data_IF_207629497040
#
_entry.id   IF_207629497040
#
_cell.length_a   1.000
_cell.length_b   1.000
_cell.length_c   1.000
_cell.angle_alpha   90.00
_cell.angle_beta   90.00
_cell.angle_gamma   90.00
#
_symmetry.space_group_name_H-M   'P 1'
#
loop_
_entity.id
_entity.type
_entity.pdbx_description
1 polymer ?
#
# COMPACT_ATOMS: atom_id res chain seq x y z
N UNK A 1 -7.27 -19.48 -4.65
CA UNK A 1 -8.36 -20.71 -4.46
C UNK A 1 -8.24 -21.55 -3.08
N UNK A 2 -8.93 -20.65 -2.28
CA UNK A 2 -8.89 -21.25 -0.96
C UNK A 2 -10.29 -22.70 -0.96
N UNK A 3 -9.82 -23.86 -0.65
CA UNK A 3 -10.85 -25.33 -0.71
C UNK A 3 -11.31 -24.17 0.31
N UNK A 4 -13.15 -23.70 0.82
CA UNK A 4 -13.84 -24.05 2.08
C UNK A 4 -14.05 -25.72 2.44
N UNK A 5 -13.16 -25.76 2.85
CA UNK A 5 -12.88 -27.32 3.59
C UNK A 5 -13.24 -26.48 5.10
N UNK A 6 -13.92 -27.17 6.01
CA UNK A 6 -13.15 -26.47 7.26
C UNK A 6 -12.53 -27.33 8.02
N UNK A 7 -11.01 -26.65 8.33
CA UNK A 7 -10.07 -27.47 8.92
C UNK A 7 -10.45 -28.68 9.74
N UNK A 8 -10.27 -30.06 9.17
CA UNK A 8 -10.50 -31.29 10.37
C UNK A 8 -10.09 -30.94 11.62
N UNK A 9 -8.91 -30.63 11.86
CA UNK A 9 -8.25 -30.06 12.97
C UNK A 9 -9.24 -28.90 13.61
N UNK A 10 -9.87 -28.14 12.76
CA UNK A 10 -11.06 -27.32 13.90
C UNK A 10 -11.88 -28.38 14.06
N UNK A 11 -12.78 -28.80 13.29
CA UNK A 11 -13.77 -29.80 13.68
C UNK A 11 -13.54 -30.60 14.70
N UNK A 12 -12.69 -31.82 14.31
CA UNK A 12 -12.29 -32.33 15.60
C UNK A 12 -11.91 -31.27 16.87
N UNK A 13 -11.35 -30.11 17.13
CA UNK A 13 -11.80 -29.35 17.89
C UNK A 13 -13.03 -28.63 18.70
N UNK A 14 -13.83 -28.41 17.95
CA UNK A 14 -15.21 -28.31 18.44
C UNK A 14 -15.69 -29.91 18.94
N UNK A 15 -15.93 -30.53 18.34
CA UNK A 15 -16.15 -31.75 18.14
C UNK A 15 -15.70 -32.70 19.87
N UNK A 16 -14.41 -32.11 20.10
CA UNK A 16 -13.62 -32.56 22.01
C UNK A 16 -13.82 -31.51 22.93
N UNK A 17 -14.73 -30.38 22.61
CA UNK A 17 -15.12 -29.32 23.19
C UNK A 17 -16.90 -29.62 23.63
N UNK A 18 -17.41 -30.57 22.62
CA UNK A 18 -18.79 -30.54 23.02
C UNK A 18 -19.56 -29.71 22.04
N UNK A 19 -19.05 -28.64 21.49
CA UNK A 19 -20.12 -27.95 20.91
C UNK A 19 -20.37 -28.40 19.45
N UNK A 20 -20.33 -30.11 19.14
CA UNK A 20 -20.69 -30.29 17.90
C UNK A 20 -20.72 -32.13 18.48
N UNK A 21 -22.09 -32.60 17.86
CA UNK A 21 -22.59 -33.94 18.46
C UNK A 21 -22.65 -34.58 16.89
N UNK A 22 -22.48 -36.04 17.22
CA UNK A 22 -22.21 -36.94 15.67
C UNK A 22 -23.30 -36.05 14.63
N UNK A 23 -24.54 -35.99 14.72
CA UNK A 23 -25.00 -35.65 13.63
C UNK A 23 -24.70 -34.49 12.94
N UNK A 24 -24.44 -33.36 13.93
CA UNK A 24 -23.61 -32.19 13.29
C UNK A 24 -22.68 -32.51 12.71
N UNK A 25 -21.52 -33.44 12.90
CA UNK A 25 -20.61 -33.84 11.34
C UNK A 25 -20.64 -34.52 10.59
N UNK A 26 -22.13 -35.31 10.82
CA UNK A 26 -22.91 -35.90 9.27
C UNK A 26 -22.82 -34.92 8.59
N UNK A 27 -24.04 -34.18 9.17
CA UNK A 27 -24.31 -33.22 8.07
C UNK A 27 -23.46 -32.04 7.61
N UNK A 28 -22.31 -31.94 8.56
CA UNK A 28 -21.10 -30.61 7.78
C UNK A 28 -20.37 -32.02 6.47
N UNK A 29 -20.07 -32.90 6.72
CA UNK A 29 -19.44 -34.10 5.96
C UNK A 29 -20.48 -34.01 4.87
N UNK A 30 -21.52 -33.91 4.91
CA UNK A 30 -22.62 -34.11 3.48
C UNK A 30 -22.42 -32.66 2.69
N UNK A 31 -22.55 -31.30 3.57
CA UNK A 31 -22.73 -30.16 2.96
C UNK A 31 -20.91 -30.13 2.52
N UNK A 32 -20.08 -30.62 3.05
CA UNK A 32 -18.66 -30.68 2.94
C UNK A 32 -18.64 -31.35 1.62
N UNK A 33 -19.39 -32.82 0.79
CA UNK A 33 -19.31 -33.74 -0.11
C UNK A 33 -20.35 -32.69 -1.34
N UNK A 34 -20.62 -31.47 -1.23
CA UNK A 34 -21.15 -30.76 -1.85
C UNK A 34 -20.54 -29.78 -2.81
N UNK A 35 -19.05 -29.71 -2.43
CA UNK A 35 -18.03 -28.87 -2.84
C UNK A 35 -18.72 -27.76 -3.69
N UNK A 36 -19.47 -26.94 -2.42
CA UNK A 36 -19.62 -25.68 -2.78
C UNK A 36 -18.93 -24.59 -1.99
N UNK A 37 -17.90 -23.72 -3.30
CA UNK A 37 -16.76 -22.85 -2.82
C UNK A 37 -17.70 -21.49 -3.20
N UNK A 38 -16.94 -20.36 -2.06
CA UNK A 38 -18.03 -19.01 -2.55
C UNK A 38 -17.16 -18.90 -3.83
N UNK A 39 -17.76 -17.81 -4.73
CA UNK A 39 -17.17 -17.55 -5.33
C UNK A 39 -16.77 -15.58 -5.25
N UNK A 40 -17.25 -15.75 -3.82
CA UNK A 40 -17.13 -14.10 -3.33
C UNK A 40 -15.95 -13.08 -3.34
N UNK A 41 -14.74 -13.90 -3.19
CA UNK A 41 -13.61 -13.22 -3.54
C UNK A 41 -13.12 -13.01 -5.05
N UNK A 42 -13.49 -14.51 -5.77
CA UNK A 42 -13.43 -14.26 -7.48
C UNK A 42 -14.34 -13.07 -7.95
N UNK A 43 -15.45 -12.77 -7.55
CA UNK A 43 -16.64 -11.72 -8.07
C UNK A 43 -15.52 -10.57 -7.48
N UNK A 44 -15.10 -9.90 -6.29
CA UNK A 44 -14.72 -9.10 -5.91
C UNK A 44 -13.60 -8.51 -6.76
N UNK A 45 -12.63 -9.41 -6.68
CA UNK A 45 -11.68 -9.20 -7.50
C UNK A 45 -12.28 -8.47 -8.75
N UNK A 46 -12.81 -9.49 -9.79
CA UNK A 46 -13.64 -9.34 -11.23
C UNK A 46 -14.07 -7.34 -11.10
N UNK A 47 -14.61 -7.00 -9.64
CA UNK A 47 -15.03 -5.91 -9.69
C UNK A 47 -14.60 -4.95 -9.66
N UNK A 48 -13.32 -4.97 -8.85
CA UNK A 48 -12.02 -4.17 -8.55
C UNK A 48 -11.63 -3.78 -9.92
N UNK A 49 -10.88 -5.08 -11.15
CA UNK A 49 -10.64 -5.13 -12.08
C UNK A 49 -11.46 -4.32 -12.63
N UNK A 50 -12.64 -4.21 -12.92
CA UNK A 50 -14.15 -3.48 -13.62
C UNK A 50 -13.69 -2.11 -13.07
N UNK A 51 -13.74 -1.70 -11.88
CA UNK A 51 -13.69 -0.24 -11.44
C UNK A 51 -12.25 0.20 -12.04
N UNK A 52 -11.23 -0.09 -11.91
CA UNK A 52 -9.67 0.02 -12.58
C UNK A 52 -9.75 0.16 -14.02
N UNK A 53 -10.38 -0.52 -14.86
CA UNK A 53 -10.53 -1.08 -16.41
C UNK A 53 -11.68 1.02 -16.91
N UNK A 54 -12.78 0.49 -16.03
CA UNK A 54 -13.43 1.51 -16.44
C UNK A 54 -13.02 2.93 -15.68
N UNK A 55 -12.70 3.62 -15.08
CA UNK A 55 -11.78 4.98 -15.16
C UNK A 55 -10.74 5.09 -15.38
N UNK A 56 -9.88 3.77 -15.88
CA UNK A 56 -8.33 3.81 -16.93
C UNK A 56 -9.16 4.37 -18.05
N UNK A 57 -10.01 3.48 -19.06
CA UNK A 57 -10.54 3.90 -20.29
C UNK A 57 -11.09 5.64 -20.18
N UNK A 58 -11.92 6.18 -18.83
CA UNK A 58 -12.26 7.35 -18.95
C UNK A 58 -10.96 8.51 -18.98
N UNK A 59 -10.48 7.96 -18.35
CA UNK A 59 -8.95 8.48 -18.68
C UNK A 59 -8.19 8.82 -19.47
N UNK A 60 -8.23 7.63 -20.63
CA UNK A 60 -7.82 7.60 -21.58
C UNK A 60 -8.78 8.70 -22.93
N UNK A 61 -10.02 8.13 -22.31
CA UNK A 61 -11.11 9.30 -23.11
C UNK A 61 -10.88 11.17 -23.02
N UNK A 62 -10.41 11.25 -22.01
CA UNK A 62 -10.56 12.45 -21.57
C UNK A 62 -9.15 13.06 -22.13
N UNK A 63 -8.08 11.89 -21.80
CA UNK A 63 -6.62 12.56 -22.85
C UNK A 63 -6.53 12.85 -24.29
N UNK A 64 -7.08 11.82 -24.82
CA UNK A 64 -7.47 12.00 -26.02
C UNK A 64 -7.96 13.12 -26.78
N UNK A 65 -9.03 13.42 -26.06
CA UNK A 65 -10.13 14.31 -26.23
C UNK A 65 -9.66 15.94 -25.77
N UNK A 66 -9.07 16.32 -25.03
CA UNK A 66 -8.57 17.21 -24.28
C UNK A 66 -8.75 18.49 -25.25
N UNK A 67 -7.99 18.54 -26.73
CA UNK A 67 -7.67 19.34 -27.30
C UNK A 67 -9.49 19.71 -28.31
N UNK A 68 -10.48 18.53 -27.98
CA UNK A 68 -11.78 18.96 -29.04
C UNK A 68 -12.77 19.78 -28.52
N UNK A 69 -13.74 20.46 -29.08
CA UNK A 69 -14.74 21.19 -29.29
C UNK A 69 -15.19 20.47 -27.57
N UNK A 70 -15.35 19.00 -27.45
CA UNK A 70 -16.26 18.29 -27.03
C UNK A 70 -16.01 18.14 -25.54
N UNK A 71 -15.17 18.81 -25.06
CA UNK A 71 -14.00 18.84 -23.47
C UNK A 71 -15.44 18.94 -22.67
N UNK A 72 -16.58 20.32 -22.73
CA UNK A 72 -17.27 19.83 -21.77
C UNK A 72 -18.09 19.24 -20.96
N UNK A 73 -18.89 18.70 -22.58
CA UNK A 73 -19.94 17.15 -22.58
C UNK A 73 -19.07 16.08 -21.75
N UNK A 74 -17.50 15.86 -21.86
CA UNK A 74 -16.58 14.78 -21.40
C UNK A 74 -16.42 15.06 -19.88
N UNK A 75 -16.07 16.48 -19.10
CA UNK A 75 -16.06 16.85 -18.30
C UNK A 75 -17.33 16.88 -17.33
N UNK A 76 -18.53 17.28 -18.02
CA UNK A 76 -19.88 17.17 -17.51
C UNK A 76 -20.49 15.93 -17.09
N UNK A 77 -20.16 14.97 -18.21
CA UNK A 77 -20.44 13.41 -18.31
C UNK A 77 -19.54 12.89 -16.95
N UNK A 78 -18.67 12.69 -16.67
CA UNK A 78 -17.62 12.65 -15.46
C UNK A 78 -17.66 13.05 -14.42
N UNK A 79 -18.35 14.28 -14.16
CA UNK A 79 -18.99 14.88 -13.00
C UNK A 79 -20.02 14.85 -12.61
N UNK A 80 -21.37 14.53 -13.30
CA UNK A 80 -22.59 13.50 -13.64
C UNK A 80 -22.49 12.17 -12.50
N UNK A 81 -21.23 11.46 -13.50
CA UNK A 81 -21.36 10.00 -12.71
C UNK A 81 -20.55 10.24 -11.48
N UNK A 82 -19.64 11.02 -11.16
CA UNK A 82 -18.95 11.06 -9.66
C UNK A 82 -20.09 11.29 -8.41
N UNK A 83 -21.22 12.08 -9.16
CA UNK A 83 -22.05 12.69 -8.22
C UNK A 83 -22.92 11.59 -8.13
N UNK A 84 -23.26 10.75 -9.18
CA UNK A 84 -24.17 9.49 -8.84
C UNK A 84 -23.54 8.54 -8.25
N UNK A 85 -22.33 8.32 -7.72
CA UNK A 85 -21.39 6.99 -7.40
C UNK A 85 -21.31 7.95 -6.20
N UNK A 86 -21.14 8.96 -5.25
CA UNK A 86 -21.17 9.69 -3.85
C UNK A 86 -22.69 9.61 -3.51
N UNK A 87 -23.79 10.06 -4.28
CA UNK A 87 -24.72 10.12 -3.89
C UNK A 87 -25.31 8.99 -3.58
N UNK A 88 -25.65 7.77 -4.07
CA UNK A 88 -25.68 6.31 -3.51
C UNK A 88 -24.78 5.72 -2.57
N UNK A 89 -23.60 6.07 -2.20
CA UNK A 89 -22.14 5.71 -1.35
C UNK A 89 -22.79 6.35 0.45
N UNK A 90 -23.09 7.75 -0.42
CA UNK A 90 -23.37 8.58 0.96
C UNK A 90 -25.33 8.06 1.46
N UNK A 91 -26.10 7.77 0.74
CA UNK A 91 -27.44 7.35 1.00
C UNK A 91 -27.11 5.73 1.80
N UNK A 92 -26.49 5.00 1.43
CA UNK A 92 -26.41 4.07 2.36
C UNK A 92 -25.45 3.78 3.31
N UNK A 93 -24.53 4.80 3.59
CA UNK A 93 -23.59 5.01 4.19
C UNK A 93 -24.28 4.85 5.79
N UNK A 94 -23.60 4.21 7.22
CA UNK A 94 -24.12 4.49 8.34
C UNK A 94 -23.01 5.58 9.34
N UNK A 95 -22.96 6.44 8.22
CA UNK A 95 -21.99 7.33 8.70
C UNK A 95 -20.30 7.22 9.00
N UNK A 96 -19.70 8.14 9.98
CA UNK A 96 -18.25 8.12 10.40
C UNK A 96 -19.05 7.93 12.15
N UNK A 97 -17.43 6.91 12.11
CA UNK A 97 -17.34 6.43 13.77
C UNK A 97 -15.76 6.22 13.59
N UNK A 98 -15.34 6.25 14.81
CA UNK A 98 -13.63 6.01 15.22
C UNK A 98 -13.56 3.93 14.90
N UNK A 99 -14.22 3.94 14.72
CA UNK A 99 -14.55 2.04 14.70
C UNK A 99 -14.97 1.89 13.21
N UNK A 100 -14.54 0.66 12.94
CA UNK A 100 -14.39 0.21 11.23
C UNK A 100 -16.23 -0.01 11.22
N UNK A 101 -16.21 0.63 10.22
CA UNK A 101 -18.00 0.78 9.40
C UNK A 101 -18.20 0.35 8.40
N UNK A 102 -18.43 -1.04 8.21
CA UNK A 102 -18.56 -1.76 7.02
C UNK A 102 -20.04 -1.74 6.07
N UNK A 103 -19.86 -1.47 4.70
CA UNK A 103 -21.57 -1.42 4.15
C UNK A 103 -21.41 -2.83 4.43
N UNK A 104 -22.74 -3.00 3.95
CA UNK A 104 -23.69 -4.34 4.12
C UNK A 104 -23.71 -5.33 2.94
N UNK A 105 -23.43 -4.28 1.97
CA UNK A 105 -23.24 -4.67 0.68
C UNK A 105 -21.94 -3.98 0.17
N UNK A 106 -21.08 -5.05 0.23
CA UNK A 106 -19.48 -4.07 -0.58
C UNK A 106 -19.37 -4.02 -1.57
N UNK A 107 -20.46 -4.07 -2.49
CA UNK A 107 -20.30 -3.38 -3.42
C UNK A 107 -20.58 -1.60 -3.86
N UNK A 108 -20.79 -1.43 -2.22
CA UNK A 108 -20.87 0.41 -2.36
C UNK A 108 -19.49 0.94 -1.85
N UNK A 109 -18.40 -0.04 -1.13
CA UNK A 109 -16.55 0.15 -1.00
C UNK A 109 -16.52 0.54 -2.30
N UNK A 110 -17.00 -0.29 -3.61
CA UNK A 110 -16.24 -0.17 -4.83
C UNK A 110 -17.16 1.16 -5.33
N UNK A 111 -18.32 1.29 -4.93
CA UNK A 111 -18.77 2.52 -5.60
C UNK A 111 -17.89 4.06 -5.33
N UNK A 112 -17.60 3.81 -4.01
CA UNK A 112 -16.98 4.74 -3.16
C UNK A 112 -15.24 4.71 -3.71
N UNK A 113 -14.76 4.06 -4.08
CA UNK A 113 -13.44 4.06 -4.32
C UNK A 113 -13.60 4.72 -5.90
N UNK A 114 -14.95 3.62 -7.04
CA UNK A 114 -14.94 4.98 -8.50
C UNK A 114 -15.01 6.16 -8.39
N UNK A 115 -15.88 6.86 -7.65
CA UNK A 115 -16.40 7.65 -7.34
C UNK A 115 -15.25 8.89 -6.74
N UNK A 116 -14.20 8.11 -5.91
CA UNK A 116 -13.06 8.96 -5.74
C UNK A 116 -12.31 9.12 -6.63
N UNK A 117 -11.66 8.20 -7.67
CA UNK A 117 -11.21 7.85 -8.97
C UNK A 117 -11.83 8.73 -10.34
N UNK A 118 -12.98 9.18 -10.29
CA UNK A 118 -13.46 9.83 -11.08
C UNK A 118 -13.97 11.48 -10.51
N UNK A 119 -13.29 11.81 -9.31
CA UNK A 119 -13.13 12.86 -8.18
C UNK A 119 -11.49 13.18 -9.11
N UNK A 120 -11.00 12.50 -8.93
CA UNK A 120 -9.42 12.89 -9.42
C UNK A 120 -9.28 12.85 -10.83
N UNK A 121 -9.76 11.86 -11.46
CA UNK A 121 -9.95 12.80 -13.18
C UNK A 121 -10.41 13.85 -12.81
N UNK A 122 -11.55 14.23 -12.34
CA UNK A 122 -12.35 15.42 -12.89
C UNK A 122 -11.71 16.70 -12.27
N UNK A 123 -10.91 16.57 -11.79
CA UNK A 123 -9.84 17.46 -10.37
C UNK A 123 -8.46 17.94 -11.51
N UNK A 124 -8.65 16.80 -12.08
CA UNK A 124 -7.08 16.92 -12.94
C UNK A 124 -7.38 17.11 -14.53
N UNK A 125 -8.66 16.56 -15.11
CA UNK A 125 -9.41 17.78 -16.10
C UNK A 125 -9.33 19.28 -15.91
N UNK A 126 -10.34 19.85 -14.83
CA UNK A 126 -10.17 20.89 -14.70
C UNK A 126 -9.47 21.73 -14.77
N UNK A 127 -8.36 21.64 -14.34
CA UNK A 127 -7.23 22.21 -14.15
C UNK A 127 -6.57 22.30 -15.25
N UNK A 128 -6.07 20.32 -16.09
CA UNK A 128 -5.67 20.88 -17.56
C UNK A 128 -6.04 22.18 -18.40
N UNK A 129 -7.23 22.23 -18.52
CA UNK A 129 -8.44 22.90 -19.26
C UNK A 129 -8.17 24.37 -18.75
N UNK A 130 -8.61 24.80 -17.96
CA UNK A 130 -8.63 26.20 -16.97
C UNK A 130 -7.76 26.52 -15.76
N UNK A 131 -6.67 25.91 -15.47
CA UNK A 131 -5.62 25.96 -14.69
C UNK A 131 -5.87 26.78 -13.23
N UNK A 132 -7.54 26.32 -13.13
CA UNK A 132 -8.23 26.46 -11.33
C UNK A 132 -7.13 27.29 -10.70
N UNK A 133 -6.31 25.88 -10.34
CA UNK A 133 -4.80 26.14 -9.27
C UNK A 133 -3.78 26.00 -10.00
N UNK A 134 -3.91 26.87 -10.93
CA UNK A 134 -2.68 27.43 -11.39
C UNK A 134 -1.78 26.21 -12.16
N UNK A 135 -0.41 26.80 -13.02
CA UNK A 135 0.40 25.60 -13.75
C UNK A 135 0.70 24.43 -13.26
N UNK A 136 0.88 24.26 -12.14
CA UNK A 136 1.27 23.26 -11.17
C UNK A 136 0.20 22.01 -10.85
N UNK A 137 0.68 21.16 -11.09
CA UNK A 137 -0.08 19.87 -10.62
C UNK A 137 -0.34 19.32 -9.19
N UNK A 138 1.02 20.33 -8.77
CA UNK A 138 0.78 19.81 -6.79
C UNK A 138 -0.51 20.20 -6.14
N UNK A 139 -1.30 21.28 -6.57
CA UNK A 139 -2.24 21.35 -6.15
C UNK A 139 -3.40 20.59 -6.02
N UNK A 140 -3.57 20.58 -7.91
CA UNK A 140 -4.50 19.37 -7.95
C UNK A 140 -4.78 18.22 -7.07
N UNK A 141 -3.23 17.53 -6.78
CA UNK A 141 -2.82 15.87 -6.34
C UNK A 141 -2.86 16.63 -4.37
N UNK A 142 -2.71 17.55 -3.94
CA UNK A 142 -3.08 17.48 -2.56
C UNK A 142 -4.68 18.18 -2.55
N UNK A 143 -5.66 18.76 -3.16
CA UNK A 143 -7.14 18.55 -3.08
C UNK A 143 -7.73 17.10 -3.46
N UNK A 144 -6.78 16.62 -4.61
CA UNK A 144 -7.21 15.37 -4.68
C UNK A 144 -7.31 14.33 -3.49
N UNK A 145 -5.90 14.45 -2.87
CA UNK A 145 -5.19 13.87 -1.66
C UNK A 145 -6.48 14.60 -0.29
N UNK A 146 -7.00 15.80 0.03
CA UNK A 146 -7.63 16.10 0.64
C UNK A 146 -8.94 15.38 1.08
N UNK A 147 -9.84 15.37 -0.64
CA UNK A 147 -10.89 15.06 -1.03
C UNK A 147 -11.09 13.26 -0.36
N UNK A 148 -9.74 12.35 -1.05
CA UNK A 148 -9.62 11.41 -0.92
C UNK A 148 -9.62 11.06 0.61
N UNK A 149 -8.70 11.87 1.53
CA UNK A 149 -8.61 11.58 2.79
C UNK A 149 -10.30 11.68 3.54
N UNK A 150 -10.71 12.73 3.61
CA UNK A 150 -12.01 12.90 3.92
C UNK A 150 -12.91 11.58 3.74
N UNK A 151 -12.93 11.09 2.26
CA UNK A 151 -13.97 10.13 1.71
C UNK A 151 -13.72 8.81 2.18
N UNK A 152 -12.23 8.75 2.48
CA UNK A 152 -11.84 7.37 2.64
C UNK A 152 -11.65 7.16 4.58
N UNK A 153 -11.77 8.27 4.93
CA UNK A 153 -12.19 8.44 6.95
C UNK A 153 -14.07 8.46 6.62
N UNK A 154 -14.53 8.82 6.12
CA UNK A 154 -15.84 9.10 6.13
C UNK A 154 -16.25 7.59 6.11
N UNK A 155 -15.85 6.83 4.92
CA UNK A 155 -16.45 5.44 4.49
C UNK A 155 -15.54 4.57 4.93
N UNK A 156 -14.82 4.46 5.37
CA UNK A 156 -13.73 3.31 6.23
C UNK A 156 -13.40 2.87 4.63
N UNK A 157 -12.92 3.26 3.77
CA UNK A 157 -12.03 2.81 2.58
C UNK A 157 -10.61 2.73 2.52
N UNK A 158 -9.81 1.81 2.55
CA UNK A 158 -8.43 1.50 2.58
C UNK A 158 -7.98 2.04 1.38
N UNK A 159 -8.52 1.36 0.23
CA UNK A 159 -8.01 1.84 -0.91
C UNK A 159 -8.23 3.12 -1.49
N UNK A 160 -9.34 3.96 -1.13
CA UNK A 160 -9.19 5.49 -1.45
C UNK A 160 -8.18 6.49 -0.28
N UNK A 161 -7.96 5.60 0.88
CA UNK A 161 -7.02 5.99 1.71
C UNK A 161 -5.44 5.67 1.28
N UNK A 162 -5.02 4.95 0.52
CA UNK A 162 -3.90 4.38 -0.42
C UNK A 162 -3.86 5.71 -1.49
N UNK A 163 -5.43 6.19 -2.25
CA UNK A 163 -5.37 7.18 -3.17
C UNK A 163 -4.84 8.46 -2.94
N UNK A 164 -5.59 8.83 -1.35
CA UNK A 164 -5.20 10.35 -0.48
C UNK A 164 -3.86 9.99 -0.18
N UNK A 165 -3.28 8.99 0.55
CA UNK A 165 -1.39 8.88 0.59
C UNK A 165 -0.50 9.24 -1.03
N UNK A 166 -1.22 8.58 -1.75
CA UNK A 166 -0.13 8.50 -3.41
C UNK A 166 -0.34 10.09 -3.86
N UNK A 167 -1.80 10.79 -3.90
CA UNK A 167 -2.08 12.02 -3.77
C UNK A 167 -1.25 12.87 -3.28
N UNK A 168 -0.91 13.16 -2.19
CA UNK A 168 -0.14 13.56 -1.33
C UNK A 168 1.44 13.48 -1.28
N UNK A 169 1.96 12.40 -2.15
CA UNK A 169 2.75 12.29 -2.44
C UNK A 169 3.66 12.79 -3.53
N UNK A 170 2.68 12.76 -4.50
CA UNK A 170 2.28 13.46 -5.61
C UNK A 170 2.62 14.87 -5.54
N UNK A 171 1.77 15.42 -4.45
CA UNK A 171 2.11 17.04 -4.48
C UNK A 171 3.38 17.36 -3.77
N UNK A 172 4.14 16.80 -3.06
CA UNK A 172 5.51 17.00 -2.54
C UNK A 172 6.37 16.71 -3.68
N UNK A 173 5.76 16.43 -4.94
CA UNK A 173 7.55 15.83 -5.77
C UNK A 173 7.33 14.38 -6.38
N UNK A 174 6.86 13.48 -5.42
CA UNK A 174 7.32 12.25 -5.17
C UNK A 174 6.57 11.82 -5.69
N UNK A 175 6.82 11.61 -7.40
CA UNK A 175 5.98 11.06 -8.60
C UNK A 175 6.74 9.57 -8.87
N UNK A 176 6.82 8.41 -8.48
CA UNK A 176 7.12 7.24 -8.64
C UNK A 176 6.82 6.82 -9.75
N UNK A 177 6.89 7.10 -11.26
CA UNK A 177 6.64 5.95 -12.25
C UNK A 177 7.67 5.06 -12.67
N UNK A 178 7.02 3.99 -13.35
CA UNK A 178 8.06 2.93 -14.09
C UNK A 178 9.10 3.89 -14.59
N UNK A 179 8.94 5.37 -15.49
CA UNK A 179 9.62 5.92 -16.60
C UNK A 179 11.09 6.33 -15.15
N UNK A 180 10.13 7.25 -14.32
CA UNK A 180 11.75 7.76 -13.37
C UNK A 180 12.14 7.03 -12.74
N UNK A 181 11.91 5.96 -12.40
CA UNK A 181 12.52 5.08 -11.64
C UNK A 181 13.76 4.45 -12.36
N UNK A 182 13.92 4.40 -13.72
CA UNK A 182 14.49 3.66 -14.57
C UNK A 182 15.16 4.95 -14.93
N UNK A 183 15.16 6.05 -15.09
CA UNK A 183 15.89 7.01 -15.20
C UNK A 183 16.59 7.57 -13.99
N UNK A 184 16.62 7.11 -12.96
CA UNK A 184 17.01 7.14 -12.08
C UNK A 184 16.51 8.91 -11.22
N UNK A 185 15.94 9.28 -11.68
CA UNK A 185 15.31 10.81 -11.44
C UNK A 185 15.26 10.70 -9.98
N UNK A 186 14.33 9.83 -9.45
CA UNK A 186 13.91 9.32 -7.62
C UNK A 186 15.20 9.98 -7.09
N UNK A 187 16.45 9.05 -7.55
CA UNK A 187 18.01 9.09 -6.51
C UNK A 187 18.56 10.52 -6.97
N UNK A 188 18.43 11.02 -7.78
CA UNK A 188 19.21 12.13 -8.17
C UNK A 188 19.40 13.22 -7.45
N UNK A 189 17.85 13.90 -6.59
CA UNK A 189 17.51 15.26 -5.98
C UNK A 189 17.72 14.95 -4.26
N UNK A 190 18.38 15.41 -3.68
CA UNK A 190 18.51 15.61 -2.35
C UNK A 190 16.96 16.00 -1.93
N UNK A 191 16.44 16.90 -2.43
CA UNK A 191 15.14 17.78 -2.31
C UNK A 191 14.13 17.04 -1.92
N UNK A 192 14.18 15.94 -2.95
CA UNK A 192 12.96 14.88 -2.51
C UNK A 192 13.18 13.77 -2.01
N UNK A 193 14.46 13.73 -1.77
CA UNK A 193 14.87 12.57 -0.82
C UNK A 193 14.42 13.03 0.85
N UNK A 194 14.62 14.04 1.40
CA UNK A 194 14.26 14.22 2.42
C UNK A 194 12.67 15.02 2.72
N UNK A 195 12.09 15.33 1.68
CA UNK A 195 10.61 15.11 1.65
C UNK A 195 9.69 13.72 1.61
N UNK A 196 10.21 13.13 0.90
CA UNK A 196 9.85 11.72 1.17
C UNK A 196 10.37 10.91 2.74
N UNK A 197 11.50 11.58 3.07
CA UNK A 197 11.78 11.45 4.80
C UNK A 197 10.63 11.86 5.37
N UNK A 198 10.23 13.11 5.41
CA UNK A 198 9.36 13.64 6.02
C UNK A 198 8.21 13.21 6.13
N UNK A 199 7.59 13.00 4.34
CA UNK A 199 6.21 12.45 4.68
C UNK A 199 5.87 11.32 5.38
N UNK A 200 7.24 9.98 5.18
CA UNK A 200 7.35 8.93 5.77
C UNK A 200 7.44 8.79 7.21
N UNK A 201 7.50 10.17 7.96
CA UNK A 201 7.54 9.90 9.28
C UNK A 201 6.60 10.72 9.90
N UNK A 202 5.68 11.66 9.46
CA UNK A 202 4.31 11.98 9.17
C UNK A 202 3.95 10.99 9.56
N UNK A 203 3.10 10.17 8.43
CA UNK A 203 2.70 9.03 8.35
C UNK A 203 2.81 8.11 8.94
N UNK A 204 3.96 8.14 9.90
CA UNK A 204 3.96 6.83 10.86
C UNK A 204 3.54 7.35 12.17
N UNK A 205 3.71 8.80 12.17
CA UNK A 205 3.80 9.84 13.70
C UNK A 205 1.94 9.59 13.44
N UNK A 206 1.47 9.69 12.58
CA UNK A 206 0.05 9.75 12.16
C UNK A 206 -0.93 8.63 12.48
N UNK A 207 0.15 7.42 12.30
CA UNK A 207 -0.38 6.03 12.87
C UNK A 207 -0.30 5.80 13.79
N UNK A 208 0.50 6.17 14.14
CA UNK A 208 0.97 5.70 16.05
C UNK A 208 -0.22 6.44 16.53
N UNK A 209 0.10 7.46 16.50
CA UNK A 209 -1.25 8.87 17.04
C UNK A 209 -2.51 8.25 16.98
N UNK A 210 -3.17 7.75 15.58
CA UNK A 210 -4.30 7.30 15.26
C UNK A 210 -4.61 5.51 16.35
N UNK A 211 -3.74 5.21 16.21
CA UNK A 211 -3.89 3.64 16.83
C UNK A 211 -3.76 3.83 18.70
N UNK A 212 -3.17 4.99 19.10
CA UNK A 212 -3.37 5.74 20.60
C UNK A 212 -4.39 5.90 20.89
N UNK A 213 -4.84 7.08 19.90
CA UNK A 213 -6.29 7.35 20.14
C UNK A 213 -7.84 6.80 20.10
N UNK A 214 -7.29 5.29 19.61
CA UNK A 214 -8.09 4.84 18.95
C UNK A 214 -9.26 5.03 17.60
N UNK A 215 -8.53 6.32 16.60
CA UNK A 215 -9.53 6.99 15.38
C UNK A 215 -8.94 5.72 14.13
N UNK A 216 -10.38 5.35 13.71
CA UNK A 216 -9.75 4.50 12.70
C UNK A 216 -8.70 3.82 12.57
N UNK A 217 -8.19 3.09 14.15
CA UNK A 217 -7.44 2.24 14.32
C UNK A 217 -7.12 1.17 13.01
N UNK A 218 -8.04 0.97 12.69
CA UNK A 218 -7.59 -0.76 11.53
C UNK A 218 -6.64 0.21 10.46
N UNK A 219 -6.66 1.50 10.21
CA UNK A 219 -6.25 2.13 9.18
C UNK A 219 -4.57 1.39 9.06
N UNK A 220 -4.20 1.77 10.49
CA UNK A 220 -2.27 1.03 10.74
C UNK A 220 -1.74 0.65 9.83
N UNK A 221 -2.31 -0.30 9.14
CA UNK A 221 -1.50 -1.16 7.80
C UNK A 221 -1.43 -0.24 7.01
N UNK A 222 -2.19 0.03 6.07
CA UNK A 222 -1.91 0.91 5.03
C UNK A 222 -0.99 2.25 5.22
N UNK A 223 -1.02 3.52 6.61
CA UNK A 223 0.02 4.07 6.98
C UNK A 223 0.94 3.46 7.03
N UNK A 224 1.41 2.00 7.45
CA UNK A 224 2.57 1.64 8.36
C UNK A 224 3.38 0.96 6.57
N UNK A 225 2.96 0.52 5.74
CA UNK A 225 3.05 0.05 4.26
C UNK A 225 3.67 1.78 3.15
N UNK A 226 2.92 2.30 3.39
CA UNK A 226 3.17 3.43 2.95
C UNK A 226 4.59 4.19 3.30
N UNK A 227 4.69 4.63 4.57
CA UNK A 227 5.73 5.23 5.64
C UNK A 227 6.87 3.83 5.29
N UNK A 228 6.61 2.29 5.39
CA UNK A 228 7.73 1.82 4.79
C UNK A 228 8.45 1.53 4.11
N UNK A 229 7.63 1.90 2.76
CA UNK A 229 8.01 2.20 1.39
C UNK A 229 8.94 3.25 0.85
N UNK A 230 8.13 4.13 1.29
CA UNK A 230 8.72 5.57 1.07
C UNK A 230 10.02 6.34 1.77
N UNK A 231 10.42 5.64 3.30
CA UNK A 231 11.21 5.65 4.05
C UNK A 231 12.60 4.64 3.73
N UNK A 232 11.99 3.43 3.18
CA UNK A 232 12.98 2.53 2.69
C UNK A 232 13.51 3.31 1.25
N UNK A 233 13.19 3.73 0.28
CA UNK A 233 13.39 4.42 -1.13
C UNK A 233 14.12 5.18 -0.88
N UNK A 234 13.43 6.25 0.60
CA UNK A 234 14.47 7.71 0.45
C UNK A 234 15.44 7.56 1.19
N UNK A 235 15.75 6.39 2.20
CA UNK A 235 16.93 6.01 3.42
C UNK A 235 18.24 5.41 2.19
N UNK A 236 17.67 4.50 1.00
CA UNK A 236 18.40 4.12 -0.16
C UNK A 236 18.96 5.14 -0.77
N UNK A 237 18.20 6.32 -1.34
CA UNK A 237 18.40 7.13 -2.31
C UNK A 237 19.14 8.26 -1.52
N UNK A 238 19.46 8.49 -0.33
CA UNK A 238 20.24 9.32 0.45
C UNK A 238 21.27 8.25 0.77
N UNK A 239 21.61 6.94 1.00
CA UNK A 239 22.71 6.41 1.13
C UNK A 239 23.57 6.57 -0.36
N UNK A 240 23.13 6.92 -1.58
CA UNK A 240 23.62 6.74 -2.54
C UNK A 240 24.42 8.33 -2.71
N UNK A 241 24.09 9.16 -2.29
CA UNK A 241 23.97 10.63 -2.06
C UNK A 241 25.72 11.27 -1.49
N UNK A 242 25.94 12.30 -1.95
CA UNK A 242 27.29 12.87 -1.37
C UNK A 242 27.24 12.65 0.54
N UNK A 243 26.40 12.63 0.77
CA UNK A 243 26.37 13.23 2.43
C UNK A 243 25.30 11.90 3.02
N UNK A 244 25.90 10.58 2.27
CA UNK A 244 25.69 9.62 2.73
C UNK A 244 24.81 9.19 4.46
N UNK A 245 26.26 9.87 4.91
CA UNK A 245 26.46 9.42 6.25
C UNK A 245 25.29 10.05 7.73
N UNK A 246 24.29 10.95 6.87
CA UNK A 246 23.42 11.38 7.76
C UNK A 246 22.66 10.36 7.67
N UNK A 247 22.05 9.52 6.95
CA UNK A 247 21.41 8.47 6.99
C UNK A 247 21.45 6.99 6.83
N UNK A 248 22.48 6.77 7.41
CA UNK A 248 22.89 5.94 8.89
C UNK A 248 22.36 5.94 9.93
N UNK A 249 22.40 6.82 11.23
CA UNK A 249 21.29 6.72 12.55
C UNK A 249 19.95 6.59 11.88
N UNK A 250 19.61 7.64 10.74
CA UNK A 250 18.45 7.31 10.11
C UNK A 250 17.52 5.87 9.82
N UNK A 251 18.31 5.10 8.82
CA UNK A 251 18.57 3.61 8.59
C UNK A 251 18.20 2.35 9.80
N UNK A 252 19.41 2.63 10.87
CA UNK A 252 19.55 2.25 12.19
C UNK A 252 17.68 2.55 12.60
N UNK A 253 17.28 3.44 13.19
CA UNK A 253 16.29 4.05 13.42
C UNK A 253 15.28 3.07 12.69
N UNK A 254 15.46 3.23 11.63
CA UNK A 254 14.20 2.75 10.37
C UNK A 254 14.20 0.48 10.69
N UNK A 255 14.97 0.15 10.56
CA UNK A 255 15.72 -0.98 11.19
C UNK A 255 14.60 -1.23 12.53
N UNK A 256 15.34 -0.68 13.37
CA UNK A 256 14.81 -1.00 14.67
C UNK A 256 13.19 -0.91 14.84
N UNK A 257 12.46 0.21 14.78
CA UNK A 257 11.20 0.40 14.61
C UNK A 257 10.48 -0.55 13.66
N UNK A 258 10.40 -0.85 12.63
CA UNK A 258 9.94 -1.61 11.72
C UNK A 258 10.29 -2.98 12.62
N UNK A 259 11.58 -3.73 12.68
CA UNK A 259 11.28 -4.58 13.38
C UNK A 259 10.41 -5.04 14.50
N UNK A 260 10.49 -4.21 15.73
CA UNK A 260 10.21 -4.05 16.83
C UNK A 260 8.31 -4.27 16.45
N UNK A 261 7.71 -3.34 15.59
CA UNK A 261 6.32 -2.84 15.06
C UNK A 261 5.90 -4.04 13.96
N UNK A 262 7.07 -5.17 13.51
CA UNK A 262 6.37 -6.24 12.48
C UNK A 262 6.04 -7.23 13.79
N UNK A 263 6.56 -7.67 15.01
CA UNK A 263 6.53 -7.98 15.83
C UNK A 263 5.05 -8.04 17.11
N UNK A 264 5.00 -6.96 16.60
CA UNK A 264 3.64 -6.33 17.20
C UNK A 264 2.70 -6.33 16.71
N UNK A 265 2.61 -6.43 15.46
CA UNK A 265 1.24 -6.80 14.73
C UNK A 265 1.11 -8.09 13.70
N UNK A 266 2.03 -8.69 13.89
CA UNK A 266 2.70 -10.18 13.14
C UNK A 266 2.65 -9.88 11.86
N UNK A 267 2.98 -8.95 11.37
CA UNK A 267 3.01 -8.89 10.05
C UNK A 267 3.94 -9.13 8.94
N UNK A 268 3.60 -9.88 8.34
CA UNK A 268 4.91 -11.33 7.48
C UNK A 268 5.62 -9.73 6.47
N UNK A 269 4.55 -9.09 5.49
CA UNK A 269 4.96 -8.42 4.53
C UNK A 269 5.90 -7.18 5.32
N UNK A 270 5.46 -6.75 6.33
CA UNK A 270 6.51 -5.54 6.35
C UNK A 270 7.89 -6.10 7.28
N UNK A 271 7.80 -7.24 7.89
CA UNK A 271 9.06 -7.71 8.07
C UNK A 271 10.11 -8.07 6.63
N UNK A 272 9.31 -8.69 5.86
CA UNK A 272 9.60 -8.73 4.53
C UNK A 272 10.61 -7.73 3.95
N UNK A 273 9.54 -6.47 3.92
CA UNK A 273 9.90 -5.20 3.04
C UNK A 273 10.96 -4.71 4.14
N UNK A 274 10.91 -4.41 5.46
CA UNK A 274 12.23 -4.34 6.15
C UNK A 274 13.28 -4.74 5.91
N UNK A 275 13.18 -6.08 5.77
CA UNK A 275 14.66 -6.69 5.52
C UNK A 275 14.85 -6.92 4.40
N UNK A 276 14.46 -6.74 3.56
CA UNK A 276 15.13 -5.97 2.02
C UNK A 276 15.11 -4.69 1.80
N UNK A 277 14.64 -3.62 2.09
CA UNK A 277 15.61 -2.06 2.31
C UNK A 277 16.74 -2.31 3.22
N UNK A 278 16.66 -3.14 3.97
CA UNK A 278 17.80 -2.63 5.23
C UNK A 278 19.22 -3.48 4.08
N UNK A 279 18.79 -4.69 3.76
CA UNK A 279 19.86 -5.57 2.94
C UNK A 279 20.08 -4.35 1.89
N UNK A 280 19.40 -4.26 0.88
CA UNK A 280 20.22 -3.09 0.03
C UNK A 280 20.49 -1.93 0.90
N UNK A 281 20.17 -1.46 1.89
CA UNK A 281 21.33 0.06 2.37
C UNK A 281 22.54 -0.68 3.12
N UNK A 282 22.32 -1.66 3.52
CA UNK A 282 23.72 -2.54 4.10
C UNK A 282 25.09 -2.66 3.12
N UNK A 283 24.20 -3.00 1.91
CA UNK A 283 25.04 -3.27 0.50
C UNK A 283 25.62 -2.10 0.20
N UNK A 284 24.38 -0.87 -0.24
CA UNK A 284 25.38 0.37 -0.63
C UNK A 284 26.34 0.79 0.35
N UNK A 285 25.98 0.08 1.80
CA UNK A 285 26.65 1.40 2.99
C UNK A 285 28.54 0.30 2.68
N UNK A 286 28.25 -0.21 2.88
CA UNK A 286 29.39 -1.81 2.30
C UNK A 286 30.35 -1.17 1.05
N UNK A 287 29.49 -1.03 -0.04
CA UNK A 287 30.31 -0.49 -1.40
C UNK A 287 31.01 1.08 -1.15
N UNK A 288 30.04 1.93 -0.52
CA UNK A 288 31.04 3.14 0.11
C UNK A 288 31.96 2.86 1.09
N UNK A 289 32.03 2.13 2.65
CA UNK A 289 32.89 1.98 2.62
C UNK A 289 34.31 1.31 2.19
N UNK A 290 34.18 0.58 1.19
CA UNK A 290 35.19 0.14 0.44
C UNK A 290 35.40 1.20 -0.10
N UNK A 291 34.78 2.06 -1.20
CA UNK A 291 35.73 3.05 -1.83
C UNK A 291 36.87 3.49 -1.03
N UNK A 292 36.21 3.43 0.76
CA UNK A 292 37.02 5.01 1.39
C UNK A 292 38.56 3.95 1.61
N UNK A 293 38.86 2.97 1.66
CA UNK A 293 39.57 2.10 2.52
C UNK A 293 40.28 2.06 1.02
N UNK A 294 40.24 2.17 -0.20
CA UNK A 294 41.22 2.09 -1.85
C UNK A 294 41.05 -0.09 -1.60
N UNK A 295 40.36 -0.20 -1.75
CA UNK A 295 39.85 -1.81 -2.00
C UNK A 295 40.32 -2.32 -3.54
N UNK A 296 40.14 -1.42 -3.97
CA UNK A 296 41.26 -1.78 -5.39
C UNK A 296 41.88 -3.44 -5.73
N UNK A 297 43.04 -3.56 -4.74
CA UNK A 297 43.25 -5.17 -5.26
C UNK A 297 42.71 -6.12 -5.07
N UNK A 298 41.66 -6.27 -4.20
CA UNK A 298 40.90 -6.91 -4.07
C UNK A 298 39.45 -7.14 -4.68
N UNK A 299 39.11 -6.47 -5.99
CA UNK A 299 38.38 -6.18 -6.39
C UNK A 299 37.49 -7.43 -7.31
N UNK A 300 38.61 -8.10 -7.74
CA UNK A 300 38.43 -9.28 -8.94
C UNK A 300 38.01 -10.46 -7.62
N UNK A 301 38.54 -10.53 -6.30
CA UNK A 301 37.96 -11.52 -5.29
C UNK A 301 36.69 -11.14 -4.68
N UNK A 302 36.43 -9.71 -5.25
CA UNK A 302 34.89 -9.84 -4.37
C UNK A 302 33.84 -10.23 -5.59
N UNK A 303 34.39 -9.94 -6.95
CA UNK A 303 33.06 -10.11 -8.13
C UNK A 303 33.11 -11.78 -8.00
N UNK A 304 34.46 -12.72 -7.80
CA UNK A 304 34.25 -14.43 -7.54
C UNK A 304 33.23 -14.70 -6.85
N UNK A 305 33.26 -13.74 -5.19
CA UNK A 305 32.95 -14.17 -3.98
C UNK A 305 30.94 -13.81 -4.11
N UNK A 306 30.70 -12.73 -4.83
CA UNK A 306 29.55 -12.17 -4.99
C UNK A 306 28.31 -12.89 -5.22
N UNK A 307 28.60 -13.86 -6.10
CA UNK A 307 27.48 -14.95 -6.10
C UNK A 307 27.00 -15.80 -4.79
N UNK A 308 28.00 -16.05 -4.08
CA UNK A 308 27.77 -17.00 -3.24
C UNK A 308 27.42 -16.12 -1.95
N UNK A 309 27.57 -15.01 -2.03
CA UNK A 309 26.73 -14.29 -1.19
C UNK A 309 25.61 -13.64 -1.58
N UNK A 310 24.89 -13.47 -2.60
CA UNK A 310 23.74 -13.01 -3.19
C UNK A 310 22.90 -14.58 -2.59
N UNK A 311 23.30 -16.06 -3.18
CA UNK A 311 22.44 -17.35 -2.74
C UNK A 311 22.78 -17.02 -0.84
N UNK A 312 23.76 -17.10 -0.25
CA UNK A 312 23.51 -16.84 1.02
C UNK A 312 22.82 -16.27 1.90
N UNK A 313 22.52 -14.91 0.80
CA UNK A 313 21.78 -13.81 1.41
C UNK A 313 19.86 -14.15 1.19
N UNK A 314 20.32 -14.75 0.09
CA UNK A 314 18.80 -15.29 -0.73
C UNK A 314 17.92 -16.47 0.26
N UNK A 315 19.09 -17.68 0.92
CA UNK A 315 18.91 -18.12 1.58
C UNK A 315 18.50 -17.74 3.35
N UNK A 316 19.22 -16.86 3.74
CA UNK A 316 19.08 -16.51 4.86
C UNK A 316 18.04 -15.95 5.32
N UNK A 317 17.60 -14.64 3.75
CA UNK A 317 16.37 -13.98 3.63
C UNK A 317 14.76 -15.13 3.92
N UNK A 318 14.65 -15.76 3.70
CA UNK A 318 13.84 -17.12 3.26
C UNK A 318 14.00 -17.68 4.45
N UNK A 319 15.23 -18.26 5.21
CA UNK A 319 15.25 -18.83 6.75
C UNK A 319 14.34 -17.83 7.72
N UNK A 320 15.10 -16.87 7.91
CA UNK A 320 14.55 -15.91 8.65
C UNK A 320 12.65 -15.14 8.15
N UNK A 321 12.35 -15.23 7.27
CA UNK A 321 10.72 -14.84 7.15
C UNK A 321 10.04 -16.16 7.98
N UNK A 322 10.57 -17.63 7.33
CA UNK A 322 10.22 -18.22 7.69
C UNK A 322 9.96 -18.86 9.32
N UNK A 323 10.66 -18.62 9.95
CA UNK A 323 10.94 -17.85 11.39
C UNK A 323 10.03 -17.60 11.89
N UNK A 324 9.53 -16.38 11.57
CA UNK A 324 9.00 -14.91 11.72
C UNK A 324 7.24 -16.02 11.71
N UNK A 325 7.43 -16.40 10.20
CA UNK A 325 5.59 -16.76 10.06
C UNK A 325 5.41 -17.98 11.19
N UNK A 326 6.62 -18.99 11.57
CA UNK A 326 6.52 -19.90 12.89
C UNK A 326 6.08 -19.77 13.74
N UNK A 327 6.52 -18.52 14.89
CA UNK A 327 6.00 -17.99 16.04
C UNK A 327 4.97 -16.52 15.81
N UNK A 328 4.38 -16.49 14.39
CA UNK A 328 3.67 -15.75 13.69
C UNK A 328 2.27 -17.07 14.81
N UNK A 329 2.56 -18.13 13.45
CA UNK A 329 1.52 -19.09 13.28
C UNK A 329 1.19 -19.94 15.41
N UNK A 330 2.66 -19.81 15.75
CA UNK A 330 2.46 -20.55 17.54
C UNK A 330 1.98 -19.39 18.36
N UNK A 331 1.99 -17.58 18.06
CA UNK A 331 1.20 -16.69 19.28
C UNK A 331 -0.26 -16.32 18.98
N UNK A 332 -0.80 -17.20 17.29
CA UNK A 332 -2.29 -17.32 17.33
C UNK A 332 -2.82 -18.36 17.76
N UNK A 333 -2.68 -19.19 18.65
CA UNK A 333 -2.84 -20.67 19.36
C UNK A 333 -2.76 -20.38 20.68
#
# INVERSE_FOLDING_TARGET
>A
MGKSNFSKILLQKLYQKEFLNDNNLEEIAEYQKKNIFSLRSELLLVIYFSVILFTSGIGVIVYNNIDSIGHLAILSANFILMLVCFYFSFKKAKGYSNHEVLFENPLYDYLVLTGSLLACIFLGYINFQYEIFGESYAYVSLISAILCFFVAYYFDNRIVLSIAITSLAAFIGITITPKSLFENEVYSSLQLTYSGLVLGIFLLVWMEYTLRTKIKAHFYFVYATFALHLLGVCILSGLLSEHWFIFIPILIGFVYYFYQFSYKVLATSVFAFMLLYSYFSFNVLGGKILTLINFDPFYEQLIIVSPFYVIASIYFFIRLVKQFNSKKNASIQ
#
